data_IF_280966466971
#
_entry.id   IF_280966466971
#
_cell.length_a   1.000
_cell.length_b   1.000
_cell.length_c   1.000
_cell.angle_alpha   90.00
_cell.angle_beta   90.00
_cell.angle_gamma   90.00
#
_symmetry.space_group_name_H-M   'P 1'
#
loop_
_entity.id
_entity.type
_entity.pdbx_description
1 polymer ?
#
# COMPACT_ATOMS: atom_id res chain seq x y z
N UNK A 1 -16.80 -54.68 -54.98
CA UNK A 1 -14.71 -55.04 -55.26
C UNK A 1 -14.23 -54.99 -53.50
N UNK A 2 -14.49 -56.48 -52.76
CA UNK A 2 -13.17 -57.65 -52.90
C UNK A 2 -11.75 -57.26 -53.55
N UNK A 3 -10.92 -57.15 -52.38
CA UNK A 3 -10.01 -57.81 -51.29
C UNK A 3 -9.42 -57.95 -50.11
N UNK A 4 -9.60 -58.37 -48.70
CA UNK A 4 -8.27 -58.22 -47.90
C UNK A 4 -7.18 -59.86 -48.39
N UNK A 5 -6.57 -59.94 -47.41
CA UNK A 5 -5.47 -59.89 -46.53
C UNK A 5 -4.32 -60.27 -46.89
N UNK A 6 -3.01 -60.13 -45.86
CA UNK A 6 -2.58 -61.13 -44.75
C UNK A 6 -1.37 -60.42 -44.14
N UNK A 7 -0.83 -60.39 -42.98
CA UNK A 7 -0.46 -61.23 -41.70
C UNK A 7 0.88 -60.73 -41.93
N UNK A 8 1.89 -60.83 -40.36
CA UNK A 8 1.87 -61.79 -39.60
C UNK A 8 2.26 -61.18 -37.90
N UNK A 9 1.93 -62.21 -37.21
CA UNK A 9 2.90 -61.64 -35.60
C UNK A 9 3.65 -62.16 -35.34
N UNK A 10 3.81 -61.09 -34.08
CA UNK A 10 5.13 -61.55 -33.28
C UNK A 10 4.81 -61.56 -31.62
N UNK A 11 5.16 -62.62 -30.91
CA UNK A 11 4.28 -62.46 -29.39
C UNK A 11 5.77 -62.24 -28.41
N UNK A 12 5.37 -61.43 -27.44
CA UNK A 12 6.62 -61.18 -26.42
C UNK A 12 5.57 -60.50 -25.29
N UNK A 13 6.87 -61.59 -23.98
CA UNK A 13 5.69 -61.11 -23.05
C UNK A 13 5.95 -60.43 -21.60
N UNK A 14 5.08 -60.50 -20.98
CA UNK A 14 4.93 -60.02 -19.84
C UNK A 14 6.17 -59.11 -18.60
N UNK A 15 6.32 -58.19 -18.05
CA UNK A 15 7.08 -57.92 -17.01
C UNK A 15 6.81 -56.66 -16.49
N UNK A 16 5.99 -56.78 -14.78
CA UNK A 16 6.17 -55.98 -14.36
C UNK A 16 7.28 -55.59 -14.14
N UNK A 17 7.30 -53.56 -13.70
CA UNK A 17 7.53 -53.29 -12.34
C UNK A 17 6.56 -52.79 -11.39
N UNK A 18 7.48 -53.52 -10.29
CA UNK A 18 7.55 -53.01 -8.74
C UNK A 18 6.84 -52.01 -8.20
N UNK A 19 5.84 -52.17 -7.53
CA UNK A 19 4.85 -51.32 -6.59
C UNK A 19 6.13 -50.50 -5.73
N UNK A 20 6.72 -49.47 -6.07
CA UNK A 20 7.13 -48.36 -5.13
C UNK A 20 6.39 -47.25 -4.25
N UNK A 21 6.27 -47.92 -3.14
CA UNK A 21 5.33 -47.34 -2.15
C UNK A 21 6.37 -46.07 -1.99
N UNK A 22 5.37 -44.70 -2.15
CA UNK A 22 5.54 -43.27 -2.41
C UNK A 22 4.48 -43.24 -1.57
N UNK A 23 4.70 -43.12 -0.21
CA UNK A 23 4.08 -42.54 0.84
C UNK A 23 3.59 -40.56 0.18
N UNK A 24 2.45 -40.44 -0.26
CA UNK A 24 1.45 -39.37 -0.17
C UNK A 24 1.95 -38.62 1.22
N UNK A 25 2.49 -37.74 1.11
CA UNK A 25 3.20 -36.81 1.67
C UNK A 25 2.10 -35.90 1.25
N UNK A 26 0.68 -35.91 1.93
CA UNK A 26 -0.30 -34.52 1.73
C UNK A 26 0.29 -33.62 2.00
N UNK A 27 0.95 -32.81 1.02
CA UNK A 27 1.57 -31.60 1.55
C UNK A 27 0.13 -30.57 2.67
N UNK A 28 0.84 -30.31 3.24
CA UNK A 28 0.14 -29.19 4.61
C UNK A 28 0.35 -28.10 3.56
N UNK A 29 -1.14 -28.14 3.11
CA UNK A 29 -1.49 -26.85 2.53
C UNK A 29 -2.42 -26.14 3.34
N UNK A 30 -1.50 -25.76 4.02
CA UNK A 30 -2.35 -24.62 5.30
C UNK A 30 -2.16 -23.75 4.30
N UNK A 31 -3.25 -23.12 4.31
CA UNK A 31 -3.14 -21.24 2.62
C UNK A 31 -2.14 -20.42 3.45
N UNK A 32 -1.22 -20.70 3.00
CA UNK A 32 -0.23 -19.62 3.46
C UNK A 32 -0.76 -17.96 2.31
N UNK A 33 -1.59 -16.98 2.80
CA UNK A 33 -2.21 -15.84 2.71
C UNK A 33 -0.62 -15.22 2.04
N UNK A 34 -0.42 -15.10 1.16
CA UNK A 34 1.24 -14.75 0.83
C UNK A 34 1.38 -13.05 1.32
N UNK A 35 1.94 -13.08 2.65
CA UNK A 35 2.38 -11.93 2.83
C UNK A 35 2.67 -10.85 2.39
N UNK A 36 2.09 -9.56 2.54
CA UNK A 36 2.80 -8.64 1.52
C UNK A 36 3.78 -7.75 1.54
N UNK A 37 5.08 -8.22 1.10
CA UNK A 37 6.60 -7.97 1.38
C UNK A 37 7.09 -6.87 1.34
N UNK A 38 7.71 -6.43 2.61
CA UNK A 38 8.39 -4.68 2.13
C UNK A 38 8.85 -4.47 1.27
N UNK A 39 8.64 -3.56 0.42
CA UNK A 39 9.44 -3.21 -0.61
C UNK A 39 10.77 -3.06 -0.40
N UNK A 40 11.73 -3.67 -0.89
CA UNK A 40 13.29 -3.24 -0.77
C UNK A 40 13.62 -2.11 -1.64
N UNK A 41 12.72 -1.64 -2.88
CA UNK A 41 12.99 -0.95 -4.14
C UNK A 41 11.90 0.23 -4.46
N UNK A 42 12.55 1.16 -5.10
CA UNK A 42 11.08 2.39 -5.52
C UNK A 42 10.27 1.62 -6.55
N UNK A 43 10.41 0.91 -7.33
CA UNK A 43 10.10 -0.08 -8.06
C UNK A 43 9.01 -1.08 -8.29
N UNK A 44 9.86 -1.75 -6.97
CA UNK A 44 8.44 -2.91 -6.01
C UNK A 44 7.29 -2.10 -5.19
N UNK A 45 7.77 -0.68 -4.71
CA UNK A 45 7.18 0.46 -3.85
C UNK A 45 5.77 0.67 -4.89
N UNK A 46 6.05 1.40 -6.25
CA UNK A 46 5.53 1.66 -6.90
C UNK A 46 4.63 0.53 -7.31
N UNK A 47 5.12 -0.83 -7.83
CA UNK A 47 4.08 -1.67 -8.36
C UNK A 47 3.19 -2.22 -6.90
N UNK A 48 3.20 -2.05 -5.36
CA UNK A 48 1.96 -2.57 -4.88
C UNK A 48 1.46 -1.59 -4.48
N UNK A 49 1.54 -0.31 -4.67
CA UNK A 49 1.04 0.88 -4.61
C UNK A 49 0.25 1.20 -5.91
N UNK A 50 0.21 0.17 -6.88
CA UNK A 50 -0.27 0.56 -8.40
C UNK A 50 -1.36 -0.78 -7.83
N UNK A 51 -1.07 -2.09 -7.92
CA UNK A 51 -1.52 -2.59 -7.72
C UNK A 51 -2.77 -2.35 -6.40
N UNK A 52 -2.54 -1.89 -5.13
CA UNK A 52 -3.02 -1.65 -4.22
C UNK A 52 -4.82 -0.59 -4.72
N UNK A 53 -4.39 0.65 -5.47
CA UNK A 53 -5.16 1.51 -6.01
C UNK A 53 -5.70 0.55 -6.95
N UNK A 54 -5.75 0.06 -7.98
CA UNK A 54 -6.10 -0.63 -9.03
C UNK A 54 -7.71 -1.49 -8.52
N UNK A 55 -6.94 -2.45 -7.05
CA UNK A 55 -8.28 -3.07 -6.55
C UNK A 55 -9.11 -2.31 -5.79
N UNK A 56 -8.46 -0.98 -5.08
CA UNK A 56 -9.26 -0.15 -4.19
C UNK A 56 -10.50 0.17 -5.55
N UNK A 57 -10.06 0.75 -6.93
CA UNK A 57 -10.43 1.68 -7.53
C UNK A 57 -11.62 0.25 -8.12
N UNK A 58 -11.58 -0.98 -8.27
CA UNK A 58 -12.42 -2.36 -8.44
C UNK A 58 -12.94 -2.74 -7.71
N UNK A 59 -12.98 -2.34 -6.20
CA UNK A 59 -14.13 -2.28 -5.52
C UNK A 59 -14.58 -1.04 -5.03
N UNK A 60 -14.86 -0.01 -6.53
CA UNK A 60 -15.47 1.12 -6.11
C UNK A 60 -15.27 2.43 -5.20
N UNK A 61 -14.13 1.67 -4.75
CA UNK A 61 -13.46 3.15 -3.62
C UNK A 61 -13.14 4.20 -4.64
N UNK A 62 -13.73 5.63 -4.21
CA UNK A 62 -13.14 7.01 -5.10
C UNK A 62 -12.32 7.56 -4.67
N UNK A 63 -12.16 7.77 -3.43
CA UNK A 63 -11.17 8.46 -2.32
C UNK A 63 -10.33 7.93 -2.07
N UNK A 64 -9.18 7.70 -2.30
CA UNK A 64 -8.18 6.63 -2.14
C UNK A 64 -6.60 7.92 -1.32
N UNK A 65 -5.79 7.55 -0.79
CA UNK A 65 -5.19 8.53 -0.01
C UNK A 65 -3.64 7.28 -0.24
N UNK A 66 -2.44 7.66 -0.87
CA UNK A 66 -1.32 6.87 -0.99
C UNK A 66 -0.26 7.94 -0.12
N UNK A 67 0.59 7.17 0.65
CA UNK A 67 1.44 7.73 1.64
C UNK A 67 2.80 6.76 1.14
N UNK A 68 3.91 7.79 0.71
CA UNK A 68 5.54 7.10 0.80
C UNK A 68 6.14 7.77 1.62
N UNK A 69 6.88 7.33 2.80
CA UNK A 69 8.16 7.85 3.33
C UNK A 69 9.07 8.51 2.42
N UNK A 70 9.19 9.73 2.06
CA UNK A 70 10.07 10.74 1.43
C UNK A 70 11.30 11.16 2.40
N UNK A 71 11.01 10.99 3.62
CA UNK A 71 11.91 11.34 4.63
C UNK A 71 13.65 11.08 4.75
N UNK A 72 13.75 10.06 4.03
CA UNK A 72 14.81 9.50 3.98
C UNK A 72 16.04 9.81 3.14
N UNK A 73 15.40 11.14 2.25
CA UNK A 73 15.87 11.78 1.28
C UNK A 73 16.83 13.16 1.92
N UNK A 74 17.44 13.64 0.46
CA UNK A 74 18.07 15.14 0.87
C UNK A 74 16.57 16.38 1.67
N UNK A 75 17.32 16.20 2.80
CA UNK A 75 16.05 17.33 3.76
C UNK A 75 16.23 18.64 2.60
N UNK A 76 17.42 18.82 2.09
CA UNK A 76 17.16 20.55 1.38
C UNK A 76 16.05 20.01 0.44
N UNK A 77 15.70 19.39 -0.05
CA UNK A 77 14.52 18.80 -1.40
C UNK A 77 13.41 18.88 -0.69
N UNK A 78 12.42 19.82 -0.43
CA UNK A 78 10.85 19.77 -0.31
C UNK A 78 10.06 18.16 -0.63
N UNK A 79 9.11 18.07 0.22
CA UNK A 79 8.14 16.45 0.03
C UNK A 79 7.95 16.70 -1.43
N UNK A 80 7.33 17.62 -1.83
CA UNK A 80 6.83 17.89 -3.42
C UNK A 80 7.83 17.25 -3.83
N UNK A 81 9.72 17.94 -4.37
CA UNK A 81 10.59 17.78 -5.12
C UNK A 81 10.96 15.61 -4.86
N UNK A 82 11.11 14.96 -3.85
CA UNK A 82 11.30 13.95 -3.25
C UNK A 82 9.94 13.12 -3.46
N UNK A 83 8.66 13.34 -3.66
CA UNK A 83 7.53 12.96 -4.26
C UNK A 83 7.75 12.75 -5.72
N UNK A 84 8.17 13.32 -6.94
CA UNK A 84 7.98 13.16 -8.64
C UNK A 84 8.84 12.01 -8.60
N UNK A 85 9.76 11.81 -8.49
CA UNK A 85 10.22 10.29 -9.10
C UNK A 85 9.37 8.96 -8.82
N UNK A 86 8.75 8.76 -7.28
CA UNK A 86 7.10 8.03 -7.27
C UNK A 86 6.35 8.74 -7.77
N UNK A 87 6.08 9.34 -7.88
CA UNK A 87 4.15 9.97 -8.63
C UNK A 87 4.94 9.65 -10.22
N UNK A 88 6.13 9.91 -11.05
CA UNK A 88 6.48 9.66 -12.34
C UNK A 88 6.24 8.30 -12.34
N UNK A 89 6.98 7.46 -11.63
CA UNK A 89 6.95 5.79 -11.84
C UNK A 89 5.29 5.26 -11.56
N UNK A 90 4.78 5.73 -10.74
CA UNK A 90 3.16 5.62 -10.36
C UNK A 90 2.32 6.08 -11.54
N UNK A 91 2.79 6.89 -12.18
CA UNK A 91 1.66 7.55 -13.18
C UNK A 91 2.14 6.32 -14.87
N UNK A 92 3.15 5.74 -14.78
CA UNK A 92 3.33 5.11 -15.92
C UNK A 92 2.67 3.60 -15.99
N UNK A 93 2.65 3.45 -14.42
CA UNK A 93 2.21 2.12 -13.73
C UNK A 93 0.89 2.10 -13.81
N UNK A 94 0.48 2.98 -13.42
CA UNK A 94 -1.15 3.16 -13.35
C UNK A 94 -1.75 3.07 -15.41
N UNK A 95 -0.96 3.98 -16.29
CA UNK A 95 -1.33 3.74 -17.52
C UNK A 95 -1.65 2.62 -18.26
N UNK A 96 -0.41 1.80 -17.78
CA UNK A 96 0.20 0.46 -18.69
C UNK A 96 -1.00 -0.46 -18.02
N UNK A 97 -1.35 -0.14 -16.68
CA UNK A 97 -2.38 -1.09 -16.06
C UNK A 97 -3.77 -1.13 -16.46
N UNK A 98 -4.13 0.41 -16.98
CA UNK A 98 -5.31 0.46 -17.27
C UNK A 98 -5.59 1.70 -18.58
N UNK A 99 -5.72 1.19 -19.90
CA UNK A 99 -5.62 2.22 -20.86
C UNK A 99 -6.92 3.29 -21.11
N UNK A 100 -7.97 3.25 -19.82
CA UNK A 100 -8.66 4.47 -19.64
C UNK A 100 -8.26 5.05 -18.89
N UNK A 101 -7.15 5.15 -18.26
CA UNK A 101 -7.07 6.35 -17.45
C UNK A 101 -5.97 7.01 -18.74
N UNK A 102 -5.77 6.92 -19.48
CA UNK A 102 -5.06 7.93 -20.48
C UNK A 102 -6.17 9.22 -20.87
N UNK A 103 -7.46 8.70 -20.79
CA UNK A 103 -8.19 9.81 -21.18
C UNK A 103 -8.34 10.31 -19.83
N UNK A 104 -8.49 9.74 -18.80
CA UNK A 104 -9.27 10.41 -17.44
C UNK A 104 -8.66 10.70 -16.33
N UNK A 105 -6.89 10.21 -16.44
CA UNK A 105 -5.98 10.71 -15.28
C UNK A 105 -5.65 12.09 -15.25
N UNK A 106 -6.13 12.67 -14.41
CA UNK A 106 -5.62 14.53 -14.00
C UNK A 106 -4.62 14.55 -13.19
N UNK A 107 -3.15 15.43 -12.79
CA UNK A 107 -2.40 15.07 -12.12
C UNK A 107 -2.39 16.85 -11.52
N UNK A 108 -2.88 17.07 -10.52
CA UNK A 108 -3.49 17.91 -9.32
C UNK A 108 -1.87 18.36 -8.36
N UNK A 109 -1.31 19.49 -9.05
CA UNK A 109 -0.45 20.30 -8.11
C UNK A 109 -0.47 21.47 -6.94
N UNK A 110 0.27 21.33 -5.73
CA UNK A 110 -0.09 22.30 -4.87
C UNK A 110 -0.14 23.96 -5.64
N UNK A 111 0.39 24.46 -6.66
CA UNK A 111 1.01 25.28 -7.20
C UNK A 111 1.08 25.53 -8.85
N UNK A 112 0.67 26.63 -9.55
CA UNK A 112 1.20 26.66 -11.11
C UNK A 112 2.75 26.64 -11.07
N UNK A 113 3.73 27.06 -10.21
CA UNK A 113 5.03 26.79 -10.61
C UNK A 113 5.49 25.55 -10.78
N UNK A 114 5.13 24.35 -9.49
CA UNK A 114 4.57 22.71 -9.79
C UNK A 114 4.70 22.84 -10.87
N UNK A 115 3.14 22.77 -11.39
CA UNK A 115 2.29 22.31 -12.08
C UNK A 115 3.36 22.52 -13.78
N UNK A 116 3.63 23.59 -14.23
CA UNK A 116 4.48 24.26 -15.16
C UNK A 116 5.72 23.44 -15.34
N UNK A 117 6.28 23.47 -14.09
CA UNK A 117 7.87 22.47 -13.77
C UNK A 117 6.84 21.38 -14.23
N UNK A 118 6.38 20.37 -14.05
CA UNK A 118 5.95 18.87 -14.14
C UNK A 118 5.53 18.62 -15.38
N UNK A 119 5.05 19.51 -16.45
CA UNK A 119 4.17 19.70 -17.95
C UNK A 119 5.72 20.14 -18.12
N UNK A 120 6.76 20.85 -18.40
CA UNK A 120 7.76 20.84 -18.92
C UNK A 120 8.57 19.61 -18.88
N UNK A 121 8.85 18.85 -17.65
CA UNK A 121 9.86 18.08 -17.54
C UNK A 121 9.26 16.80 -18.30
N UNK A 122 7.49 16.57 -18.43
CA UNK A 122 6.72 15.14 -18.76
C UNK A 122 6.83 15.93 -20.51
N UNK A 123 7.04 16.81 -21.36
CA UNK A 123 6.99 17.01 -22.67
C UNK A 123 7.79 16.26 -22.97
N UNK A 124 8.99 15.54 -23.04
CA UNK A 124 10.13 14.68 -23.36
C UNK A 124 9.50 13.61 -23.58
N UNK A 125 8.71 12.90 -22.42
CA UNK A 125 8.04 11.80 -22.25
C UNK A 125 6.81 11.33 -22.92
N UNK A 126 7.08 10.57 -24.06
CA UNK A 126 5.70 10.24 -25.10
C UNK A 126 4.66 9.36 -24.11
N UNK A 127 4.83 8.74 -23.01
CA UNK A 127 3.41 8.02 -21.97
C UNK A 127 2.93 9.12 -20.88
N UNK A 128 3.85 10.04 -20.73
CA UNK A 128 3.53 11.29 -19.72
C UNK A 128 3.30 12.37 -20.44
N UNK A 129 3.13 12.60 -21.66
CA UNK A 129 3.16 14.51 -22.33
C UNK A 129 1.40 14.61 -22.79
N UNK A 130 0.58 13.22 -22.72
CA UNK A 130 -0.76 13.64 -22.90
C UNK A 130 -1.36 13.71 -21.65
N UNK A 131 -0.90 13.11 -20.56
CA UNK A 131 -1.24 13.77 -19.08
C UNK A 131 -1.42 15.21 -18.81
N UNK A 132 -2.66 15.81 -18.54
CA UNK A 132 -3.16 17.17 -17.83
C UNK A 132 -2.45 17.20 -16.35
N UNK A 133 -1.56 18.08 -16.30
CA UNK A 133 -1.51 19.00 -15.27
C UNK A 133 -1.86 20.44 -14.49
N UNK A 134 -1.84 20.64 -13.78
CA UNK A 134 -2.50 21.33 -13.21
C UNK A 134 -2.59 21.79 -11.98
N UNK A 135 -2.50 23.35 -11.33
CA UNK A 135 -2.44 23.51 -9.70
C UNK A 135 -4.18 22.96 -9.37
N UNK A 136 -3.82 22.56 -8.12
CA UNK A 136 -5.10 22.19 -7.52
C UNK A 136 -6.04 23.30 -7.33
N UNK A 137 -5.09 24.71 -6.72
CA UNK A 137 -5.97 26.12 -6.65
C UNK A 137 -6.91 26.84 -7.57
N UNK A 138 -6.42 26.35 -8.71
CA UNK A 138 -7.51 27.09 -10.03
C UNK A 138 -8.53 26.25 -9.80
N UNK A 139 -9.75 27.08 -9.58
CA UNK A 139 -11.34 27.10 -9.47
C UNK A 139 -11.72 26.67 -10.58
N UNK A 140 -11.83 27.16 -11.93
CA UNK A 140 -12.03 27.03 -13.10
C UNK A 140 -11.06 25.47 -13.48
N UNK A 141 -10.34 25.02 -12.85
CA UNK A 141 -9.85 23.44 -13.66
C UNK A 141 -10.83 22.63 -12.31
N UNK A 142 -11.21 23.01 -11.46
CA UNK A 142 -11.53 21.90 -10.73
C UNK A 142 -13.30 21.70 -11.13
N UNK A 143 -13.69 22.78 -11.56
CA UNK A 143 -14.96 23.18 -11.96
C UNK A 143 -15.43 22.43 -13.21
N UNK A 144 -14.31 22.81 -14.46
CA UNK A 144 -14.06 21.25 -15.49
C UNK A 144 -14.04 19.96 -15.26
N UNK A 145 -13.27 19.69 -14.40
CA UNK A 145 -13.45 18.53 -13.64
C UNK A 145 -14.53 17.72 -13.37
N UNK A 146 -15.32 18.63 -13.03
CA UNK A 146 -16.28 18.17 -12.44
C UNK A 146 -17.42 17.94 -13.19
N UNK A 147 -17.74 18.91 -13.71
CA UNK A 147 -18.22 19.13 -15.50
C UNK A 147 -18.17 18.04 -16.12
N UNK A 148 -16.66 17.51 -16.59
CA UNK A 148 -16.46 16.06 -17.43
C UNK A 148 -17.08 14.98 -16.44
N UNK A 149 -16.42 14.97 -15.63
CA UNK A 149 -16.96 13.47 -14.64
C UNK A 149 -18.60 13.36 -14.66
N UNK A 150 -19.57 14.39 -15.64
CA UNK A 150 -21.11 14.13 -15.51
C UNK A 150 -21.50 13.26 -16.61
N UNK A 151 -20.15 13.50 -17.70
CA UNK A 151 -20.30 12.58 -18.80
C UNK A 151 -18.91 11.15 -19.36
N UNK A 152 -17.87 11.28 -18.70
CA UNK A 152 -16.67 10.83 -18.38
C UNK A 152 -16.30 10.26 -17.04
N UNK A 153 -15.61 9.35 -16.86
CA UNK A 153 -14.98 9.08 -15.80
C UNK A 153 -13.67 10.17 -15.84
N UNK A 154 -13.05 10.30 -14.57
CA UNK A 154 -12.13 11.53 -13.94
C UNK A 154 -11.57 11.25 -13.16
N UNK A 155 -10.07 11.03 -12.92
CA UNK A 155 -9.12 11.00 -12.15
C UNK A 155 -8.50 11.43 -11.73
N UNK A 156 -8.75 12.34 -10.64
CA UNK A 156 -7.70 13.64 -10.38
C UNK A 156 -6.51 12.72 -9.26
N UNK A 157 -5.58 13.38 -9.72
CA UNK A 157 -3.99 12.71 -8.06
C UNK A 157 -3.49 13.89 -7.91
N UNK A 158 -4.04 14.24 -6.67
CA UNK A 158 -3.63 15.29 -6.25
C UNK A 158 -1.85 14.77 -5.53
N UNK A 159 -1.57 15.60 -5.55
CA UNK A 159 0.17 15.36 -5.62
C UNK A 159 0.54 16.46 -4.44
N UNK A 160 1.03 15.74 -3.28
CA UNK A 160 1.69 16.41 -1.93
C UNK A 160 1.17 17.99 -1.63
N UNK A 161 -0.90 17.93 -1.49
CA UNK A 161 -1.20 19.07 -1.34
C UNK A 161 -1.21 19.33 0.35
N UNK A 162 -1.11 20.58 0.30
CA UNK A 162 -0.63 21.55 1.90
C UNK A 162 -1.86 21.71 2.31
N UNK A 163 -1.50 22.51 3.40
CA UNK A 163 -2.30 23.19 4.36
C UNK A 163 -2.99 24.24 3.83
N UNK A 164 -2.76 24.58 3.05
CA UNK A 164 -3.45 25.88 2.05
C UNK A 164 -4.30 25.35 0.76
N UNK A 165 -4.28 24.50 0.45
CA UNK A 165 -5.24 23.60 -0.36
C UNK A 165 -6.19 22.85 0.04
N UNK A 166 -6.14 22.66 1.18
CA UNK A 166 -7.12 21.50 2.17
C UNK A 166 -8.91 21.68 1.15
N UNK A 167 -9.11 23.10 1.62
CA UNK A 167 -10.86 23.50 1.23
C UNK A 167 -11.03 23.26 -0.40
N UNK A 168 -9.67 22.97 -1.42
CA UNK A 168 -9.29 23.32 -2.94
C UNK A 168 -9.63 21.48 -2.63
N UNK A 169 -9.46 20.53 -1.93
CA UNK A 169 -9.33 19.58 -1.78
C UNK A 169 -10.40 18.98 -1.24
N UNK A 170 -11.28 19.46 -0.36
CA UNK A 170 -12.14 19.14 -0.10
C UNK A 170 -13.27 19.16 -0.64
N UNK A 171 -13.46 20.35 -1.50
CA UNK A 171 -14.28 20.43 -2.18
C UNK A 171 -14.52 19.54 -3.77
N UNK A 172 -13.22 19.04 -4.24
CA UNK A 172 -13.06 17.93 -4.88
C UNK A 172 -13.59 16.39 -4.19
N UNK A 173 -13.31 16.42 -3.08
CA UNK A 173 -13.75 15.01 -1.93
C UNK A 173 -14.95 14.99 -2.04
N UNK A 174 -16.03 16.27 -2.04
CA UNK A 174 -17.46 16.45 -2.40
C UNK A 174 -17.86 16.00 -3.24
N UNK A 175 -17.57 16.49 -4.25
CA UNK A 175 -17.68 16.16 -5.65
C UNK A 175 -17.63 14.85 -6.38
N UNK A 176 -16.50 14.16 -5.70
CA UNK A 176 -16.50 12.53 -5.63
C UNK A 176 -17.54 11.50 -5.46
N UNK A 177 -17.66 12.48 -3.76
CA UNK A 177 -19.06 11.80 -3.40
C UNK A 177 -20.38 12.04 -4.15
N UNK A 178 -20.58 13.03 -5.21
CA UNK A 178 -21.73 13.35 -5.61
C UNK A 178 -21.56 12.70 -6.76
N UNK A 179 -20.39 12.46 -7.79
CA UNK A 179 -20.03 12.04 -8.98
C UNK A 179 -19.48 10.94 -8.97
N UNK A 180 -20.05 9.48 -8.89
CA UNK A 180 -19.33 8.44 -8.92
C UNK A 180 -18.37 8.19 -10.21
N UNK A 181 -18.32 8.69 -11.20
CA UNK A 181 -17.25 8.80 -12.43
C UNK A 181 -16.16 9.76 -11.90
N UNK A 182 -16.71 10.52 -10.71
CA UNK A 182 -15.61 11.20 -10.05
C UNK A 182 -14.53 10.36 -8.90
N UNK A 183 -13.09 10.25 -9.78
CA UNK A 183 -12.30 9.18 -8.34
C UNK A 183 -10.85 10.35 -7.96
N UNK A 184 -10.51 10.76 -6.75
CA UNK A 184 -9.94 11.62 -5.82
C UNK A 184 -9.02 10.45 -5.33
N UNK A 185 -7.49 10.91 -5.78
CA UNK A 185 -6.01 10.16 -5.01
C UNK A 185 -5.43 11.44 -4.57
N UNK A 186 -4.73 10.98 -3.18
CA UNK A 186 -4.07 11.97 -2.58
C UNK A 186 -2.59 11.03 -2.39
N UNK A 187 -1.92 11.85 -3.02
CA UNK A 187 -0.32 11.23 -2.54
C UNK A 187 0.56 12.28 -1.80
N UNK A 188 1.02 11.34 -0.76
CA UNK A 188 1.98 12.09 0.14
C UNK A 188 1.71 13.59 0.90
N UNK A 189 0.14 14.10 1.24
CA UNK A 189 0.19 15.27 1.41
C UNK A 189 0.86 15.78 2.95
N UNK A 190 0.88 17.34 2.73
CA UNK A 190 1.48 17.87 3.55
C UNK A 190 0.47 18.82 4.45
N UNK A 191 0.05 18.10 5.39
CA UNK A 191 -1.36 19.01 6.42
C UNK A 191 -0.65 19.48 7.21
N UNK A 192 0.57 19.70 7.49
CA UNK A 192 1.36 20.64 8.71
C UNK A 192 1.50 22.16 8.09
N UNK A 193 0.64 23.06 8.84
CA UNK A 193 0.82 24.57 8.62
C UNK A 193 1.76 24.84 9.97
N UNK A 194 3.06 25.26 9.63
CA UNK A 194 4.24 25.38 10.73
C UNK A 194 3.81 27.08 11.17
N UNK A 195 2.99 27.64 10.06
CA UNK A 195 2.90 29.11 11.01
C UNK A 195 1.28 28.90 11.75
N UNK A 196 0.66 28.07 12.53
CA UNK A 196 -0.57 27.54 13.26
C UNK A 196 -0.45 27.81 14.58
N UNK A 197 -0.50 28.54 15.46
CA UNK A 197 -0.26 28.28 16.78
C UNK A 197 -1.41 26.76 17.18
N UNK A 198 -0.99 26.35 18.07
CA UNK A 198 -1.64 25.18 18.00
C UNK A 198 -1.74 24.14 17.05
N UNK A 199 -0.60 23.56 16.62
CA UNK A 199 -0.40 22.54 15.68
C UNK A 199 -1.07 21.23 15.63
N UNK A 200 -0.72 21.16 17.02
CA UNK A 200 -1.86 19.56 17.65
C UNK A 200 -3.50 19.45 17.04
N UNK A 201 -4.23 20.69 17.84
CA UNK A 201 -5.83 21.27 17.25
C UNK A 201 -5.68 21.82 15.58
N UNK A 202 -5.04 22.30 14.80
CA UNK A 202 -4.85 22.21 13.04
C UNK A 202 -4.90 21.32 13.02
N UNK A 203 -3.55 20.57 13.03
CA UNK A 203 -3.81 19.11 12.72
C UNK A 203 -4.85 18.07 12.88
N UNK A 204 -4.95 17.55 14.00
CA UNK A 204 -6.11 16.92 14.12
C UNK A 204 -7.47 17.45 13.22
N UNK A 205 -7.95 18.78 13.05
CA UNK A 205 -9.31 18.75 12.88
C UNK A 205 -8.84 19.01 10.88
N UNK A 206 -7.20 18.76 10.89
CA UNK A 206 -7.17 18.67 9.04
C UNK A 206 -7.30 16.88 9.03
N UNK A 207 -6.91 16.21 10.01
CA UNK A 207 -7.04 15.24 9.92
C UNK A 207 -8.81 14.25 9.43
N UNK A 208 -9.42 14.93 10.71
CA UNK A 208 -10.71 14.68 10.80
C UNK A 208 -11.59 15.34 9.55
N UNK A 209 -11.08 16.50 9.21
CA UNK A 209 -11.79 17.35 7.54
C UNK A 209 -11.44 16.17 6.65
N UNK A 210 -10.99 15.72 6.14
CA UNK A 210 -10.15 15.52 4.95
C UNK A 210 -9.49 13.97 5.02
N UNK A 211 -8.42 13.54 5.73
CA UNK A 211 -7.67 12.56 5.95
C UNK A 211 -8.57 10.84 6.33
N UNK A 212 -9.79 11.16 7.01
CA UNK A 212 -10.49 10.24 7.52
C UNK A 212 -11.27 10.04 6.68
N UNK A 213 -11.63 10.65 5.35
CA UNK A 213 -12.70 10.28 4.25
C UNK A 213 -11.98 9.97 3.41
N UNK A 214 -10.50 9.65 3.21
CA UNK A 214 -9.93 9.02 2.13
C UNK A 214 -9.53 7.75 2.56
N UNK A 215 -9.84 6.77 2.06
CA UNK A 215 -9.58 5.37 1.78
C UNK A 215 -7.86 5.08 1.85
N UNK A 216 -7.12 4.38 3.16
CA UNK A 216 -5.42 4.77 2.79
C UNK A 216 -5.11 3.39 2.00
N UNK A 217 -4.80 3.25 0.38
CA UNK A 217 -4.41 2.50 0.24
C UNK A 217 -3.40 1.85 -0.63
N UNK A 218 -2.17 2.23 -0.01
CA UNK A 218 -0.95 2.49 0.45
C UNK A 218 -0.23 3.65 1.65
N UNK A 219 0.12 2.99 2.09
CA UNK A 219 1.38 3.28 3.45
C UNK A 219 2.45 2.83 3.38
N UNK A 220 3.63 3.27 3.34
CA UNK A 220 4.89 2.89 3.74
C UNK A 220 5.64 3.84 4.49
N UNK A 221 6.16 4.06 5.92
CA UNK A 221 6.08 4.75 6.91
C UNK A 221 7.77 4.17 7.53
N UNK A 222 9.14 4.95 7.17
CA UNK A 222 9.34 4.11 7.99
C UNK A 222 9.53 4.67 9.33
N UNK A 223 10.94 4.09 10.55
CA UNK A 223 10.86 4.63 11.85
C UNK A 223 12.15 3.79 12.25
N UNK A 224 13.24 4.78 13.55
CA UNK A 224 14.14 4.40 13.60
C UNK A 224 14.55 2.89 14.32
N UNK A 225 13.25 2.15 14.44
CA UNK A 225 12.97 0.51 14.88
C UNK A 225 12.03 -0.27 14.13
N UNK A 226 12.44 0.53 12.31
CA UNK A 226 11.55 -0.37 11.77
C UNK A 226 10.62 0.34 10.20
N UNK A 227 9.18 0.06 10.29
CA UNK A 227 8.47 0.66 9.49
C UNK A 227 6.98 0.12 9.82
N UNK A 228 6.00 1.18 9.47
CA UNK A 228 4.53 0.34 9.09
C UNK A 228 4.18 0.88 7.36
N UNK A 229 4.06 -0.75 7.22
CA UNK A 229 3.18 -0.96 5.83
C UNK A 229 1.81 -1.30 5.87
N UNK A 230 0.89 -0.77 5.39
CA UNK A 230 -0.40 -0.53 4.49
C UNK A 230 -0.75 -0.96 3.00
N UNK A 231 -0.82 -2.68 2.24
CA UNK A 231 -1.01 -2.59 1.04
C UNK A 231 -2.89 -2.85 0.49
N UNK A 232 -3.81 -2.33 -0.10
CA UNK A 232 -4.97 -2.56 0.35
C UNK A 232 -5.27 -3.88 -1.13
N UNK A 233 -5.76 -4.65 -0.69
CA UNK A 233 -7.02 -4.91 0.51
C UNK A 233 -5.98 -5.52 2.10
N UNK A 234 -5.04 -5.56 2.44
CA UNK A 234 -4.58 -6.16 3.39
C UNK A 234 -4.48 -5.31 4.55
N UNK A 235 -4.44 -5.59 6.47
CA UNK A 235 -4.60 -5.17 6.79
C UNK A 235 -2.87 -4.68 7.11
N UNK A 236 -3.35 -3.42 7.85
CA UNK A 236 -1.89 -2.49 8.52
C UNK A 236 -0.85 -3.39 9.34
N UNK A 237 0.42 -3.46 8.82
CA UNK A 237 1.03 -4.57 9.34
C UNK A 237 2.47 -3.37 9.72
N UNK A 238 2.96 -3.98 11.12
CA UNK A 238 4.22 -3.69 11.72
C UNK A 238 5.50 -4.48 11.73
N UNK A 239 6.45 -3.65 11.45
CA UNK A 239 7.81 -4.35 10.64
C UNK A 239 8.82 -3.80 11.51
N UNK A 240 9.96 -4.66 11.86
CA UNK A 240 10.81 -4.32 12.76
C UNK A 240 12.27 -5.02 11.88
N UNK A 241 13.39 -3.81 12.24
CA UNK A 241 14.50 -3.84 11.34
C UNK A 241 15.15 -5.40 11.98
N UNK A 242 15.62 -6.42 11.26
CA UNK A 242 16.20 -7.97 11.39
C UNK A 242 17.44 -7.75 12.50
N UNK A 243 18.15 -6.48 12.37
CA UNK A 243 19.07 -6.75 13.54
C UNK A 243 18.52 -6.82 15.36
N UNK A 244 17.40 -5.78 15.13
CA UNK A 244 16.57 -5.36 16.21
C UNK A 244 15.66 -6.80 16.72
N UNK A 245 15.23 -7.28 15.77
CA UNK A 245 14.42 -8.69 15.81
C UNK A 245 15.71 -9.47 16.84
N UNK A 246 16.70 -9.76 16.34
CA UNK A 246 16.96 -10.55 16.93
C UNK A 246 17.73 -10.20 18.29
N UNK A 247 18.32 -9.05 18.52
CA UNK A 247 18.45 -8.71 19.75
C UNK A 247 17.70 -8.88 21.06
N UNK A 248 16.48 -9.07 20.32
CA UNK A 248 15.41 -9.37 20.96
C UNK A 248 14.81 -11.06 21.62
N UNK A 249 15.04 -11.34 20.04
CA UNK A 249 14.48 -12.93 20.05
C UNK A 249 15.61 -14.39 20.37
N UNK A 250 16.83 -13.56 20.07
CA UNK A 250 18.17 -14.18 19.50
C UNK A 250 17.67 -15.03 18.41
N UNK A 251 19.17 -16.12 17.75
CA UNK A 251 19.00 -16.34 16.45
C UNK A 251 17.87 -17.53 16.27
N UNK A 252 18.22 -18.46 17.75
CA UNK A 252 16.93 -19.49 17.50
C UNK A 252 15.87 -19.03 16.88
N UNK A 253 14.63 -18.21 17.12
CA UNK A 253 13.48 -17.77 16.70
C UNK A 253 13.64 -16.61 15.49
N UNK A 254 14.69 -16.62 14.95
CA UNK A 254 14.88 -16.07 13.78
C UNK A 254 14.61 -17.07 12.52
N UNK A 255 15.19 -18.46 12.74
CA UNK A 255 15.20 -19.30 11.28
C UNK A 255 13.33 -19.44 11.23
N UNK A 256 12.63 -19.66 11.55
CA UNK A 256 11.41 -19.80 11.57
C UNK A 256 10.09 -18.33 11.34
N UNK A 257 10.97 -17.06 11.54
CA UNK A 257 10.31 -16.22 11.72
C UNK A 257 10.17 -15.54 10.18
N UNK A 258 11.51 -15.52 9.23
CA UNK A 258 11.09 -15.34 7.79
C UNK A 258 12.32 -15.64 6.93
N UNK A 259 12.18 -15.72 5.50
CA UNK A 259 13.52 -16.12 4.77
C UNK A 259 14.61 -15.79 5.19
N UNK A 260 16.09 -16.40 5.20
CA UNK A 260 17.13 -15.73 5.59
C UNK A 260 17.93 -14.59 5.35
N UNK A 261 17.06 -13.89 4.25
CA UNK A 261 17.50 -12.30 3.12
C UNK A 261 16.63 -11.43 3.16
N UNK A 262 15.37 -11.10 4.43
CA UNK A 262 14.59 -10.39 4.65
C UNK A 262 15.04 -8.80 5.88
N UNK A 263 15.37 -8.41 5.32
CA UNK A 263 15.78 -6.83 6.19
C UNK A 263 14.99 -6.72 6.96
N UNK A 264 13.33 -6.86 7.28
CA UNK A 264 12.39 -6.54 8.12
C UNK A 264 11.33 -7.52 9.02
N UNK A 265 11.26 -8.10 9.83
CA UNK A 265 10.65 -9.07 10.51
C UNK A 265 9.30 -8.92 10.60
N UNK A 266 8.44 -9.28 10.21
CA UNK A 266 6.36 -8.42 10.80
C UNK A 266 5.92 -9.07 12.31
N UNK A 267 6.27 -8.52 12.94
CA UNK A 267 5.24 -8.26 14.39
C UNK A 267 4.01 -8.49 14.82
N UNK A 268 3.25 -8.05 13.59
CA UNK A 268 1.48 -7.32 13.84
C UNK A 268 1.55 -7.21 11.99
N UNK A 269 0.08 -7.85 11.86
CA UNK A 269 -0.55 -7.82 10.30
C UNK A 269 -2.14 -7.66 10.09
N UNK A 270 -2.41 -7.81 11.66
CA UNK A 270 -4.15 -7.57 11.91
C UNK A 270 -4.99 -6.45 12.11
N UNK A 271 -4.12 -4.88 12.26
CA UNK A 271 -4.77 -3.79 12.27
C UNK A 271 -5.40 -3.70 11.67
N UNK A 272 -6.82 -3.11 12.05
CA UNK A 272 -7.35 -2.69 10.89
C UNK A 272 -7.63 -1.28 10.58
N UNK A 273 -6.99 -0.44 12.06
CA UNK A 273 -7.00 0.69 11.83
C UNK A 273 -4.99 1.17 11.52
N UNK A 274 -4.82 2.18 11.32
CA UNK A 274 -3.92 3.10 11.40
C UNK A 274 -2.63 3.01 12.67
N UNK A 275 -2.02 2.58 12.81
CA UNK A 275 -1.01 2.48 14.41
C UNK A 275 -0.46 3.65 14.17
N UNK A 276 -1.20 4.23 15.18
CA UNK A 276 -0.38 5.81 15.66
C UNK A 276 -0.37 6.07 16.99
N UNK A 277 0.98 6.61 17.60
CA UNK A 277 0.82 7.58 18.56
C UNK A 277 0.72 6.72 19.93
N UNK A 278 -0.03 6.43 20.64
CA UNK A 278 1.13 5.58 21.93
C UNK A 278 0.13 4.38 21.67
N UNK A 279 -0.52 3.72 20.82
CA UNK A 279 -0.66 2.27 20.53
C UNK A 279 0.06 1.44 19.92
N UNK A 280 0.75 2.22 18.95
CA UNK A 280 1.69 1.81 18.08
C UNK A 280 3.20 1.83 18.83
N UNK A 281 4.01 2.89 20.05
CA UNK A 281 4.60 2.99 20.43
C UNK A 281 4.79 1.71 21.72
N UNK A 282 3.67 1.42 22.30
CA UNK A 282 3.32 0.54 23.50
C UNK A 282 3.63 -0.84 22.38
N UNK A 283 3.35 -1.08 21.11
CA UNK A 283 3.23 -2.37 20.49
C UNK A 283 4.64 -2.73 20.89
N UNK A 284 5.53 -1.39 19.80
CA UNK A 284 6.98 -1.33 19.88
C UNK A 284 7.68 -1.65 20.94
N UNK A 285 7.29 -1.35 22.05
CA UNK A 285 7.98 -1.01 23.44
C UNK A 285 7.72 -2.07 23.91
N UNK A 286 6.54 -3.02 24.13
CA UNK A 286 6.11 -4.02 24.41
C UNK A 286 7.08 -5.60 23.59
N UNK A 287 7.34 -4.95 22.31
CA UNK A 287 8.85 -5.93 21.29
C UNK A 287 9.48 -5.91 21.95
N UNK A 288 10.30 -4.61 22.02
CA UNK A 288 11.66 -4.61 22.47
C UNK A 288 11.84 -4.60 23.65
N UNK A 289 10.62 -4.24 24.70
CA UNK A 289 11.33 -4.87 26.15
C UNK A 289 10.67 -5.83 26.55
N UNK A 290 10.47 -7.17 26.71
CA UNK A 290 9.43 -8.40 26.63
C UNK A 290 9.41 -7.71 27.96
N UNK A 291 10.40 -7.69 29.24
CA UNK A 291 10.48 -8.66 30.59
C UNK A 291 9.74 -7.15 31.24
N UNK A 292 9.90 -5.75 30.91
CA UNK A 292 9.03 -4.89 31.95
C UNK A 292 7.49 -4.81 31.28
N UNK A 293 7.02 -5.07 30.25
CA UNK A 293 6.12 -5.31 29.62
C UNK A 293 4.71 -6.00 30.67
N UNK A 294 5.51 -7.18 31.24
CA UNK A 294 5.20 -7.50 32.50
C UNK A 294 4.69 -7.09 33.63
N UNK A 295 5.33 -5.64 34.10
CA UNK A 295 5.02 -5.32 35.05
C UNK A 295 4.15 -3.95 35.35
N UNK A 296 3.43 -3.76 34.11
CA UNK A 296 2.75 -2.32 34.25
C UNK A 296 1.41 -2.89 34.19
N UNK A 297 0.34 -1.21 34.06
CA UNK A 297 -1.04 -1.70 34.46
C UNK A 297 -1.70 -2.38 33.34
N UNK A 298 -0.93 -2.60 32.34
CA UNK A 298 -1.69 -3.48 30.96
C UNK A 298 -1.60 -4.83 30.77
N UNK A 299 -0.45 -5.73 32.06
CA UNK A 299 0.28 -6.78 31.60
C UNK A 299 -1.42 -7.50 31.89
N UNK A 300 -2.27 -7.70 32.70
CA UNK A 300 -3.11 -8.53 32.74
C UNK A 300 -4.11 -8.17 31.48
N UNK A 301 -3.87 -7.12 31.06
CA UNK A 301 -5.03 -6.79 29.69
C UNK A 301 -4.09 -7.53 28.12
N UNK A 302 -2.68 -7.77 28.07
CA UNK A 302 -1.94 -8.51 26.91
C UNK A 302 -1.94 -9.49 27.52
N UNK A 303 -2.06 -10.33 28.33
CA UNK A 303 -2.23 -11.90 28.97
C UNK A 303 -3.87 -12.15 28.55
N UNK A 304 -4.55 -11.45 28.89
CA UNK A 304 -5.50 -11.94 28.06
C UNK A 304 -6.05 -11.91 26.64
N UNK A 305 -5.02 -11.12 25.81
CA UNK A 305 -4.91 -10.32 24.79
C UNK A 305 -3.81 -11.87 23.68
N UNK A 306 -2.71 -12.00 24.33
CA UNK A 306 -2.03 -13.25 23.79
C UNK A 306 -2.76 -14.84 23.89
N UNK A 307 -3.73 -14.70 25.48
CA UNK A 307 -4.05 -16.01 25.52
C UNK A 307 -5.86 -16.02 24.46
N UNK A 308 -6.20 -15.06 24.07
CA UNK A 308 -7.15 -14.61 23.23
C UNK A 308 -6.92 -15.08 21.70
N UNK A 309 -5.20 -14.56 21.28
CA UNK A 309 -4.90 -14.83 20.35
C UNK A 309 -4.46 -15.91 19.62
N UNK A 310 -3.77 -17.28 20.91
CA UNK A 310 -3.93 -18.63 21.02
C UNK A 310 -4.80 -19.36 21.15
N UNK A 311 -6.10 -18.87 21.62
CA UNK A 311 -7.00 -19.51 21.64
C UNK A 311 -7.80 -19.11 20.12
N UNK A 312 -8.42 -18.30 19.34
CA UNK A 312 -8.57 -18.09 18.24
C UNK A 312 -7.89 -18.52 17.21
N UNK A 313 -6.52 -18.78 17.25
CA UNK A 313 -5.86 -19.75 16.83
C UNK A 313 -5.98 -21.04 16.79
N UNK A 314 -6.17 -21.33 18.11
CA UNK A 314 -6.34 -22.80 18.22
C UNK A 314 -7.64 -23.27 17.44
N UNK A 315 -8.88 -22.38 17.40
CA UNK A 315 -10.14 -22.26 16.95
C UNK A 315 -10.24 -22.41 15.37
N UNK A 316 -8.64 -21.72 14.45
CA UNK A 316 -8.87 -22.03 13.34
C UNK A 316 -7.95 -23.51 12.76
N UNK A 317 -7.54 -24.19 13.38
CA UNK A 317 -7.33 -25.39 13.44
C UNK A 317 -8.03 -26.64 13.55
N UNK A 318 -9.09 -26.53 14.16
CA UNK A 318 -10.52 -27.13 14.23
C UNK A 318 -10.53 -27.18 12.76
#
# INVERSE_FOLDING_TARGET
MFLTPVGTSCTGTLRRPIIGRQRLQTAKLGRLVARTAVPDSLEVAVAQAQEATRRALANSLRQLRLELDTSLGDETYSRLKQTLPFLRLLCLALLQSDESLRSSLRVLLPDEGAAAALRNDWKSEDQLSSVPVFSIESRVRRRELVAEAREHTVTCLAVTPRATEVDALQELARAANEHDSLRLIVLNPELIDMGATGLGLAARRLRDRLLNGLEPVYYLRTAPWGLVLRVYPDAWSVWIDRERYLAVKGEHEAENAANDDDAFVCIADDWQEQPTGDALADLVESFMNPEQALSGPLAGLMQSWRSLQRFLRALRQT
#
